data_IF_539140659636
#
_entry.id   IF_539140659636
#
_cell.length_a   1.000
_cell.length_b   1.000
_cell.length_c   1.000
_cell.angle_alpha   90.00
_cell.angle_beta   90.00
_cell.angle_gamma   90.00
#
_symmetry.space_group_name_H-M   'P 1'
#
loop_
_entity.id
_entity.type
_entity.pdbx_description
1 polymer ?
#
# COMPACT_ATOMS: atom_id res chain seq x y z
N UNK A 1 24.24 -5.50 18.03
CA UNK A 1 23.81 -4.16 17.73
C UNK A 1 22.20 -4.73 17.04
N UNK A 2 21.39 -3.58 17.59
CA UNK A 2 19.96 -3.81 17.23
C UNK A 2 19.61 -2.74 16.10
N UNK A 3 19.20 -2.67 15.28
CA UNK A 3 19.49 -2.38 14.00
C UNK A 3 18.23 -1.63 14.16
N UNK A 4 18.16 -0.43 13.81
CA UNK A 4 16.77 0.44 13.69
C UNK A 4 15.85 0.16 12.78
N UNK A 5 14.50 -0.20 13.34
CA UNK A 5 13.26 -0.75 12.29
C UNK A 5 13.67 0.33 11.40
N UNK A 6 13.15 0.34 10.09
CA UNK A 6 12.84 1.16 9.39
C UNK A 6 11.15 1.59 9.51
N UNK A 7 10.90 3.00 9.64
CA UNK A 7 10.31 3.34 9.46
C UNK A 7 8.76 3.14 8.70
N UNK A 8 7.78 2.77 8.44
CA UNK A 8 7.18 2.26 7.35
C UNK A 8 7.00 3.78 6.38
N UNK A 9 7.00 4.07 4.95
CA UNK A 9 6.40 4.90 4.51
C UNK A 9 5.12 5.09 4.41
N UNK A 10 4.36 6.10 4.43
CA UNK A 10 2.91 6.39 4.13
C UNK A 10 2.02 5.36 3.49
N UNK A 11 2.57 5.14 2.19
CA UNK A 11 2.09 4.62 1.37
C UNK A 11 1.84 3.59 1.33
N UNK A 12 3.23 2.30 2.31
CA UNK A 12 3.20 1.20 2.08
C UNK A 12 2.04 1.02 3.59
N UNK A 13 1.94 2.06 4.28
CA UNK A 13 0.54 1.90 5.61
C UNK A 13 -0.56 1.65 4.99
N UNK A 14 -0.95 2.63 3.95
CA UNK A 14 -1.75 2.66 3.56
C UNK A 14 -2.11 1.50 2.28
N UNK A 15 -1.29 1.43 1.71
CA UNK A 15 -1.62 -0.50 1.02
C UNK A 15 -2.03 -1.59 2.31
N UNK A 16 -1.04 -1.54 3.04
CA UNK A 16 -1.38 -2.61 4.34
C UNK A 16 -2.79 -2.34 4.81
N UNK A 17 -3.57 -1.47 4.82
CA UNK A 17 -4.61 -0.48 5.19
C UNK A 17 -5.98 -1.17 4.24
N UNK A 18 -5.75 -0.69 3.43
CA UNK A 18 -6.04 -1.66 2.28
C UNK A 18 -6.51 -3.27 2.18
N UNK A 19 -5.50 -3.62 2.49
CA UNK A 19 -5.71 -5.54 2.62
C UNK A 19 -6.28 -5.75 3.60
N UNK A 20 -5.77 -4.92 5.19
CA UNK A 20 -6.58 -5.05 6.14
C UNK A 20 -7.90 -4.94 6.34
N UNK A 21 -8.50 -3.76 5.03
CA UNK A 21 -10.11 -3.73 5.50
C UNK A 21 -10.89 -4.36 4.71
N UNK A 22 -10.23 -5.25 4.05
CA UNK A 22 -11.05 -6.80 3.22
C UNK A 22 -11.57 -7.84 4.36
N UNK A 23 -10.57 -8.00 5.45
CA UNK A 23 -10.77 -9.28 6.34
C UNK A 23 -11.81 -9.04 7.18
N UNK A 24 -12.65 -7.71 7.72
CA UNK A 24 -13.34 -7.68 8.45
C UNK A 24 -14.53 -7.20 7.39
N UNK A 25 -14.68 -6.70 6.66
CA UNK A 25 -15.22 -6.68 5.28
C UNK A 25 -16.08 -7.37 4.59
N UNK A 26 -15.30 -8.51 4.36
CA UNK A 26 -16.35 -9.76 3.54
C UNK A 26 -17.10 -10.53 4.36
N UNK A 27 -16.53 -11.04 5.66
CA UNK A 27 -17.64 -11.80 6.36
C UNK A 27 -18.93 -10.93 6.73
N UNK A 28 -18.86 -9.60 6.91
CA UNK A 28 -19.76 -8.94 7.41
C UNK A 28 -20.91 -8.40 6.11
N UNK A 29 -19.97 -8.07 4.88
CA UNK A 29 -20.75 -7.54 3.74
C UNK A 29 -21.86 -9.28 3.35
N UNK A 30 -21.07 -10.60 3.59
CA UNK A 30 -21.33 -11.98 2.98
C UNK A 30 -22.42 -11.82 3.91
N UNK A 31 -22.36 -12.13 5.62
CA UNK A 31 -23.45 -12.32 5.91
C UNK A 31 -24.79 -11.23 5.60
N UNK A 32 -24.79 -10.36 5.73
CA UNK A 32 -25.71 -9.02 5.48
C UNK A 32 -26.78 -9.67 3.92
N UNK A 33 -25.97 -9.66 2.45
CA UNK A 33 -26.10 -10.28 1.97
C UNK A 33 -27.21 -11.45 1.71
N UNK A 34 -26.74 -12.49 2.47
CA UNK A 34 -27.51 -13.71 2.60
C UNK A 34 -28.08 -13.56 3.68
N UNK A 35 -28.32 -12.57 4.54
CA UNK A 35 -29.49 -12.92 5.69
C UNK A 35 -30.83 -11.56 5.10
N UNK A 36 -30.14 -10.63 4.16
CA UNK A 36 -31.36 -10.08 3.41
C UNK A 36 -32.16 -10.37 1.97
N UNK A 37 -31.46 -11.47 1.34
CA UNK A 37 -31.59 -12.16 0.31
C UNK A 37 -31.56 -11.04 -0.50
N UNK A 38 -30.74 -9.98 -0.49
CA UNK A 38 -30.54 -8.48 -1.15
C UNK A 38 -29.05 -9.00 -1.82
N UNK A 39 -28.84 -8.70 -3.45
CA UNK A 39 -27.17 -8.69 -3.65
C UNK A 39 -26.66 -7.54 -3.36
N UNK A 40 -27.16 -6.24 -2.93
CA UNK A 40 -26.17 -5.39 -2.94
C UNK A 40 -25.46 -4.75 -2.43
N UNK A 41 -25.33 -5.12 -0.65
CA UNK A 41 -23.96 -4.89 -0.10
C UNK A 41 -23.08 -6.06 -0.56
N UNK A 42 -23.40 -7.07 -1.29
CA UNK A 42 -22.56 -8.13 -1.73
C UNK A 42 -21.74 -7.86 -2.90
N UNK A 43 -22.38 -7.08 -4.22
CA UNK A 43 -21.92 -6.11 -4.87
C UNK A 43 -20.48 -5.59 -4.58
N UNK A 44 -20.32 -5.04 -3.44
CA UNK A 44 -18.85 -4.41 -3.02
C UNK A 44 -17.77 -5.20 -2.97
N UNK A 45 -18.07 -6.78 -2.24
CA UNK A 45 -17.03 -7.93 -2.37
C UNK A 45 -16.42 -7.51 -3.30
N UNK A 46 -16.68 -7.72 -4.85
CA UNK A 46 -15.68 -7.70 -5.68
C UNK A 46 -14.74 -6.67 -5.95
N UNK A 47 -15.09 -5.46 -6.37
CA UNK A 47 -13.68 -4.62 -6.31
C UNK A 47 -13.21 -4.42 -4.94
N UNK A 48 -13.44 -4.83 -3.75
CA UNK A 48 -13.17 -5.06 -2.47
C UNK A 48 -12.10 -6.24 -2.90
N UNK A 49 -12.21 -7.29 -3.48
CA UNK A 49 -11.03 -8.50 -3.94
C UNK A 49 -10.30 -8.26 -4.39
N UNK A 50 -10.50 -7.35 -5.62
CA UNK A 50 -9.72 -6.69 -7.08
C UNK A 50 -8.34 -5.65 -6.18
N UNK A 51 -9.04 -4.84 -4.89
CA UNK A 51 -8.39 -4.01 -4.40
C UNK A 51 -7.46 -5.38 -3.33
N UNK A 52 -7.90 -6.03 -2.94
CA UNK A 52 -7.11 -6.75 -1.83
C UNK A 52 -6.03 -7.07 -2.79
N UNK A 53 -6.19 -8.05 -3.67
CA UNK A 53 -5.06 -8.52 -4.39
C UNK A 53 -4.08 -7.64 -5.21
N UNK A 54 -4.81 -6.21 -5.61
CA UNK A 54 -3.60 -5.23 -6.31
C UNK A 54 -2.58 -4.92 -5.09
N UNK A 55 -3.35 -4.81 -3.72
CA UNK A 55 -2.52 -4.17 -2.74
C UNK A 55 -1.62 -5.43 -2.48
N UNK A 56 -1.80 -6.77 -1.98
CA UNK A 56 -0.86 -7.49 -2.30
C UNK A 56 0.21 -7.82 -2.87
N UNK A 57 -0.21 -7.21 -4.11
CA UNK A 57 0.58 -7.85 -5.30
C UNK A 57 1.52 -7.14 -5.78
N UNK A 58 1.13 -5.41 -5.40
CA UNK A 58 2.33 -4.52 -4.46
C UNK A 58 3.71 -4.71 -4.07
N UNK A 59 2.72 -4.76 -2.14
CA UNK A 59 3.49 -5.28 -1.41
C UNK A 59 4.02 -6.36 -1.24
N UNK A 60 3.91 -7.26 -2.60
CA UNK A 60 5.25 -8.46 -2.89
C UNK A 60 6.34 -8.27 -3.92
N UNK A 61 6.05 -7.18 -4.64
CA UNK A 61 6.84 -6.74 -5.26
C UNK A 61 7.87 -5.80 -4.49
N UNK A 62 7.56 -4.89 -3.51
CA UNK A 62 8.31 -4.41 -2.45
C UNK A 62 9.13 -5.56 -1.57
N UNK A 63 9.12 -6.09 -1.45
CA UNK A 63 9.71 -7.26 -0.31
C UNK A 63 10.94 -7.80 -1.49
N UNK A 64 10.11 -8.12 -2.89
CA UNK A 64 11.34 -8.44 -4.00
C UNK A 64 12.78 -7.18 -4.02
N UNK A 65 11.90 -6.10 -4.50
CA UNK A 65 13.42 -5.11 -4.92
C UNK A 65 13.86 -4.75 -3.34
N UNK A 66 13.10 -4.83 -2.37
CA UNK A 66 14.15 -3.96 -1.10
C UNK A 66 13.73 -2.00 -1.23
N UNK A 67 13.06 -1.98 -2.30
CA UNK A 67 12.46 -0.62 -2.54
C UNK A 67 11.47 -0.34 -1.52
N UNK A 68 11.15 0.52 -0.80
CA UNK A 68 10.61 1.40 0.03
C UNK A 68 9.52 2.09 -1.10
N UNK A 69 9.97 2.64 -2.72
CA UNK A 69 9.46 3.21 -3.62
C UNK A 69 8.04 2.59 -3.84
N UNK A 70 7.65 1.41 -3.46
CA UNK A 70 6.04 1.09 -4.47
C UNK A 70 4.99 2.10 -3.78
N UNK A 71 5.12 3.18 -3.49
CA UNK A 71 4.19 4.29 -3.06
C UNK A 71 4.69 5.40 -4.34
N UNK A 72 5.43 5.15 -5.13
CA UNK A 72 5.51 5.83 -6.24
C UNK A 72 5.33 5.04 -7.52
N UNK A 73 3.42 5.40 -7.27
CA UNK A 73 2.83 5.70 -8.18
C UNK A 73 3.01 6.69 -9.90
N UNK A 74 4.50 6.66 -10.05
CA UNK A 74 5.09 6.96 -11.60
C UNK A 74 4.37 6.41 -12.73
N UNK A 75 3.91 5.27 -12.54
CA UNK A 75 3.20 4.16 -13.66
C UNK A 75 1.37 4.30 -13.91
N UNK A 76 1.08 5.26 -15.53
CA UNK A 76 -0.06 5.34 -15.73
C UNK A 76 -0.72 4.34 -15.04
N UNK A 77 -0.46 3.23 -15.09
CA UNK A 77 -1.05 1.83 -15.24
C UNK A 77 -1.58 1.86 -13.62
N UNK A 78 -0.48 2.53 -12.66
CA UNK A 78 -0.95 2.64 -11.13
C UNK A 78 -2.11 3.28 -11.31
N UNK A 79 -1.63 4.29 -11.66
CA UNK A 79 -3.06 5.67 -11.56
C UNK A 79 -4.28 5.02 -12.08
N UNK A 80 -4.39 4.45 -13.33
CA UNK A 80 -5.38 3.41 -13.93
C UNK A 80 -6.09 2.67 -13.33
N UNK A 81 -5.41 1.67 -12.23
CA UNK A 81 -5.89 0.55 -11.43
C UNK A 81 -6.84 1.53 -10.26
N UNK A 82 -5.73 2.13 -9.48
CA UNK A 82 -6.56 2.77 -7.86
C UNK A 82 -7.77 3.60 -8.84
N UNK A 83 -7.30 4.39 -9.77
CA UNK A 83 -9.04 5.11 -10.87
C UNK A 83 -10.07 4.11 -10.60
N UNK A 84 -10.10 3.09 -11.48
CA UNK A 84 -11.12 2.02 -11.74
C UNK A 84 -11.33 1.44 -10.66
N UNK A 85 -10.46 1.24 -9.50
CA UNK A 85 -11.23 0.53 -7.75
C UNK A 85 -11.63 1.93 -6.91
N UNK A 86 -11.24 3.16 -7.61
CA UNK A 86 -11.78 4.32 -6.67
C UNK A 86 -13.54 4.40 -7.02
N UNK A 87 -13.56 4.43 -8.29
CA UNK A 87 -14.92 4.67 -8.96
C UNK A 87 -15.75 3.09 -8.81
N UNK A 88 -15.03 1.84 -9.18
CA UNK A 88 -15.83 1.24 -8.54
C UNK A 88 -16.20 1.12 -7.26
N UNK A 89 -15.92 1.11 -6.70
CA UNK A 89 -16.24 1.16 -5.15
C UNK A 89 -16.77 2.25 -4.68
N UNK A 90 -17.25 3.19 -5.41
CA UNK A 90 -18.35 4.44 -5.15
C UNK A 90 -18.80 4.19 -5.95
N UNK A 91 -19.69 3.72 -7.15
CA UNK A 91 -20.43 3.20 -7.33
C UNK A 91 -21.47 2.14 -6.78
N UNK A 92 -20.11 1.03 -6.50
CA UNK A 92 -20.96 -0.33 -5.18
C UNK A 92 -22.10 0.46 -4.43
N UNK A 93 -20.89 1.41 -3.41
CA UNK A 93 -21.29 2.19 -2.30
C UNK A 93 -22.74 3.09 -2.55
N UNK A 94 -22.79 3.90 -3.31
CA UNK A 94 -24.27 4.60 -4.11
C UNK A 94 -25.19 3.47 -4.33
N UNK A 95 -24.87 2.33 -4.97
CA UNK A 95 -26.01 1.37 -5.12
C UNK A 95 -25.96 0.75 -3.59
N UNK A 96 -25.54 -0.16 -2.89
CA UNK A 96 -25.57 0.02 -1.92
C UNK A 96 -26.25 0.19 -0.50
N UNK A 97 -26.27 2.15 -0.76
CA UNK A 97 -26.72 3.17 0.13
C UNK A 97 -28.57 3.28 -0.43
N UNK A 98 -28.13 3.20 -1.57
CA UNK A 98 -29.46 3.31 -2.30
C UNK A 98 -30.93 2.23 -2.57
N UNK A 99 -29.90 1.56 -2.21
CA UNK A 99 -31.10 0.09 -2.91
C UNK A 99 -31.15 -1.03 -1.01
N UNK A 100 -30.58 -0.03 -0.35
CA UNK A 100 -30.73 -0.44 1.33
C UNK A 100 -32.36 -0.53 1.13
N UNK A 101 -33.41 -1.39 1.89
CA UNK A 101 -34.67 -0.58 2.34
C UNK A 101 -34.79 -0.14 3.90
N UNK A 102 -34.49 1.35 2.95
CA UNK A 102 -34.41 2.33 3.85
C UNK A 102 -35.85 3.47 3.70
N UNK A 103 -36.86 3.25 2.29
CA UNK A 103 -36.98 4.34 1.85
C UNK A 103 -38.46 4.23 2.46
N UNK A 104 -39.12 3.51 3.61
CA UNK A 104 -40.07 3.20 4.04
C UNK A 104 -39.44 3.76 6.02
N UNK A 105 -39.56 4.38 6.47
CA UNK A 105 -39.28 3.99 8.22
C UNK A 105 -40.37 3.48 8.83
N UNK A 106 -41.62 3.40 8.13
CA UNK A 106 -43.10 2.82 9.04
C UNK A 106 -42.39 1.28 8.71
N UNK A 107 -42.01 0.46 7.95
CA UNK A 107 -41.85 -0.67 7.90
C UNK A 107 -40.53 -1.16 8.79
N UNK A 108 -39.21 -0.41 9.41
CA UNK A 108 -38.46 -0.59 9.86
C UNK A 108 -38.72 -0.57 11.36
N UNK A 109 -39.93 0.30 11.81
CA UNK A 109 -40.04 0.10 13.29
C UNK A 109 -40.80 -1.29 13.72
N UNK A 110 -41.24 -1.78 12.78
CA UNK A 110 -42.22 -2.96 12.79
C UNK A 110 -41.27 -4.54 13.28
N UNK A 111 -40.27 -4.57 12.96
CA UNK A 111 -38.98 -5.87 13.02
C UNK A 111 -37.98 -5.49 13.67
N UNK A 112 -37.71 -5.89 14.73
CA UNK A 112 -36.82 -5.33 15.43
C UNK A 112 -35.17 -6.13 14.48
N UNK A 113 -35.34 -7.04 14.07
CA UNK A 113 -33.85 -8.17 13.19
C UNK A 113 -33.71 -7.34 12.21
N UNK A 114 -34.49 -6.52 11.24
CA UNK A 114 -34.20 -5.97 10.36
C UNK A 114 -33.07 -4.71 10.50
N UNK A 115 -33.55 -4.29 11.64
CA UNK A 115 -32.41 -3.15 11.97
C UNK A 115 -30.97 -3.73 12.08
N UNK A 116 -31.22 -4.88 13.00
CA UNK A 116 -30.01 -5.19 13.62
C UNK A 116 -29.19 -5.85 11.59
N UNK A 117 -29.54 -5.91 10.68
CA UNK A 117 -29.06 -6.54 9.44
C UNK A 117 -28.60 -4.88 8.87
N UNK A 118 -29.11 -3.78 9.00
CA UNK A 118 -28.97 -2.74 8.09
C UNK A 118 -28.10 -2.36 9.31
N UNK A 119 -27.94 -1.94 10.47
CA UNK A 119 -26.67 -1.73 11.40
C UNK A 119 -25.54 -2.30 10.43
N UNK A 120 -25.41 -3.57 10.88
CA UNK A 120 -24.29 -4.84 10.21
C UNK A 120 -24.06 -4.19 8.71
N UNK A 121 -24.55 -3.78 7.73
CA UNK A 121 -24.55 -3.61 6.52
C UNK A 121 -23.68 -2.61 6.49
N UNK A 122 -24.20 -1.10 7.36
CA UNK A 122 -23.84 -0.23 7.60
C UNK A 122 -21.85 0.01 7.95
N UNK A 123 -22.40 -0.74 9.38
CA UNK A 123 -20.63 -1.29 9.47
C UNK A 123 -19.47 -1.71 8.76
N UNK A 124 -20.66 -3.06 7.41
CA UNK A 124 -19.42 -3.16 6.57
C UNK A 124 -19.09 -2.13 5.40
N UNK A 125 -20.06 -1.25 5.07
CA UNK A 125 -19.48 -0.41 4.41
C UNK A 125 -18.59 1.25 4.74
N UNK A 126 -18.01 1.16 6.15
CA UNK A 126 -17.20 1.55 6.28
C UNK A 126 -15.58 1.40 5.86
N UNK A 127 -15.56 -0.33 6.06
CA UNK A 127 -14.58 -0.67 5.07
C UNK A 127 -14.59 -0.07 3.46
N UNK A 128 -15.81 -0.09 3.03
CA UNK A 128 -15.63 0.24 1.83
C UNK A 128 -14.90 1.34 1.55
N UNK A 129 -16.03 2.42 2.24
CA UNK A 129 -15.78 3.81 1.95
C UNK A 129 -14.11 3.92 2.51
N UNK A 130 -13.63 3.38 3.45
CA UNK A 130 -11.93 3.57 3.61
C UNK A 130 -11.36 2.88 2.84
N UNK A 131 -11.85 1.96 1.98
CA UNK A 131 -10.59 1.40 0.63
C UNK A 131 -10.88 2.32 -0.04
N UNK A 132 -11.81 2.82 -0.36
CA UNK A 132 -12.24 3.65 -1.44
C UNK A 132 -11.24 5.53 -1.05
N UNK A 133 -11.21 5.87 -0.07
CA UNK A 133 -10.70 6.54 0.33
C UNK A 133 -8.86 6.65 -0.11
N UNK A 134 -8.83 5.46 0.30
CA UNK A 134 -7.20 5.05 -0.04
C UNK A 134 -7.13 5.42 -1.89
N UNK A 135 -7.53 4.45 -2.28
CA UNK A 135 -7.69 4.68 -3.29
C UNK A 135 -7.57 6.11 -4.37
N UNK A 136 -8.62 6.66 -3.70
CA UNK A 136 -9.02 8.06 -3.98
C UNK A 136 -7.76 9.28 -3.78
N UNK A 137 -7.00 9.09 -2.31
CA UNK A 137 -5.75 9.88 -2.11
C UNK A 137 -4.74 9.73 -3.23
N UNK A 138 -4.56 7.84 -3.39
CA UNK A 138 -3.76 7.26 -4.98
C UNK A 138 -3.66 8.61 -6.05
N UNK A 139 -4.70 8.30 -6.11
CA UNK A 139 -5.17 9.03 -7.60
C UNK A 139 -5.00 10.64 -7.57
N UNK A 140 -5.63 11.14 -6.45
CA UNK A 140 -5.52 12.66 -6.18
C UNK A 140 -4.36 12.65 -6.12
N UNK A 141 -3.53 12.62 -5.59
CA UNK A 141 -1.80 12.92 -4.78
C UNK A 141 -1.32 12.54 -6.79
N UNK A 142 -1.30 12.09 -7.18
CA UNK A 142 -0.28 11.58 -8.54
C UNK A 142 -1.10 12.75 -10.14
N UNK A 143 -2.22 12.92 -9.60
CA UNK A 143 -3.07 14.35 -10.60
C UNK A 143 -2.28 15.10 -10.01
N UNK A 144 -1.82 15.50 -9.05
CA UNK A 144 -1.64 16.68 -8.38
C UNK A 144 -0.25 17.08 -8.79
N UNK A 145 0.76 15.64 -8.36
CA UNK A 145 2.24 15.70 -8.99
C UNK A 145 2.15 16.31 -10.37
N UNK A 146 1.11 15.51 -11.35
CA UNK A 146 1.46 15.48 -12.92
C UNK A 146 0.87 17.09 -12.53
N UNK A 147 -0.12 17.60 -12.10
CA UNK A 147 0.02 19.46 -12.84
C UNK A 147 0.74 20.41 -11.70
N UNK A 148 1.41 20.20 -10.88
CA UNK A 148 2.32 20.81 -10.48
C UNK A 148 3.96 20.39 -10.94
N UNK A 149 4.00 18.83 -10.98
CA UNK A 149 5.13 19.25 -11.90
C UNK A 149 5.56 19.83 -13.21
N UNK A 150 6.47 20.88 -12.82
CA UNK A 150 7.01 21.59 -13.86
C UNK A 150 8.65 21.07 -14.50
N UNK A 151 8.14 19.55 -15.36
CA UNK A 151 9.03 19.16 -16.20
C UNK A 151 10.16 18.35 -15.21
N UNK A 152 10.79 18.55 -14.11
CA UNK A 152 11.82 18.53 -12.97
C UNK A 152 11.63 17.31 -12.30
N UNK A 153 10.59 15.96 -11.88
CA UNK A 153 10.36 15.30 -10.85
C UNK A 153 10.85 14.21 -11.39
N UNK A 154 11.52 13.89 -12.81
CA UNK A 154 12.52 12.68 -13.23
C UNK A 154 13.74 12.44 -12.39
N UNK A 155 13.92 13.63 -11.48
CA UNK A 155 15.42 12.54 -10.40
C UNK A 155 15.28 11.99 -9.67
N UNK A 156 14.40 11.18 -9.32
CA UNK A 156 14.74 10.24 -7.57
C UNK A 156 13.46 9.03 -7.74
N UNK A 157 13.80 8.36 -9.02
CA UNK A 157 12.89 7.02 -9.48
C UNK A 157 13.94 5.81 -8.86
N UNK A 158 13.85 4.84 -8.26
CA UNK A 158 14.63 3.90 -8.29
C UNK A 158 14.54 3.08 -9.90
N UNK A 159 15.54 3.04 -10.79
CA UNK A 159 15.56 2.57 -12.16
C UNK A 159 15.39 1.41 -11.81
N UNK A 160 15.25 0.16 -10.73
CA UNK A 160 15.21 -1.06 -10.72
C UNK A 160 14.11 -0.99 -10.69
N UNK A 161 13.46 -0.43 -10.14
CA UNK A 161 11.47 -0.24 -9.89
C UNK A 161 11.14 0.09 -11.12
N UNK A 162 11.42 1.20 -12.04
CA UNK A 162 11.12 1.64 -13.66
C UNK A 162 10.64 0.66 -14.27
N UNK A 163 11.25 -1.16 -14.23
CA UNK A 163 10.62 -1.56 -15.29
C UNK A 163 9.71 -3.25 -15.07
N UNK A 164 9.64 -2.85 -14.37
CA UNK A 164 8.72 -4.50 -13.56
C UNK A 164 7.47 -4.54 -13.94
N UNK A 165 6.76 -3.41 -14.62
CA UNK A 165 4.80 -3.47 -14.45
C UNK A 165 4.58 -3.66 -15.92
N UNK A 166 5.62 -3.44 -17.05
CA UNK A 166 4.30 -3.53 -18.51
C UNK A 166 5.73 -4.05 -19.18
N UNK A 167 5.79 -4.71 -20.19
CA UNK A 167 6.82 -4.92 -21.43
C UNK A 167 6.83 -3.39 -21.84
N UNK A 168 8.40 -3.44 -21.94
CA UNK A 168 8.99 -2.06 -22.10
C UNK A 168 8.63 -2.08 -24.07
N UNK A 169 8.00 -0.98 -24.50
CA UNK A 169 8.50 -0.73 -26.34
C UNK A 169 10.11 -0.39 -25.69
N UNK A 170 10.59 -1.13 -26.62
CA UNK A 170 12.47 -0.99 -26.42
C UNK A 170 13.23 0.26 -26.59
N UNK A 171 13.33 0.98 -25.69
CA UNK A 171 14.37 2.10 -25.71
C UNK A 171 15.75 1.96 -24.84
N UNK A 172 16.62 1.15 -25.61
CA UNK A 172 18.22 0.57 -25.24
C UNK A 172 18.89 1.58 -24.45
N UNK A 173 18.48 1.80 -23.28
CA UNK A 173 19.44 2.36 -22.59
C UNK A 173 20.67 1.11 -21.99
N UNK A 174 21.44 1.22 -22.61
CA UNK A 174 22.81 0.22 -22.11
C UNK A 174 23.74 1.49 -20.79
N UNK A 175 22.98 1.06 -19.58
CA UNK A 175 23.84 1.21 -18.70
C UNK A 175 25.00 0.63 -18.79
N UNK A 176 26.12 1.20 -19.08
CA UNK A 176 27.49 0.40 -18.39
C UNK A 176 27.21 0.73 -16.82
N UNK A 177 27.82 -0.90 -16.33
CA UNK A 177 27.97 -1.05 -15.02
C UNK A 177 29.14 0.08 -14.62
N UNK A 178 28.92 0.96 -14.00
CA UNK A 178 29.74 1.97 -13.15
C UNK A 178 29.85 1.26 -12.37
N UNK A 179 30.56 0.59 -11.56
CA UNK A 179 31.47 0.55 -9.96
C UNK A 179 31.65 1.83 -10.33
N UNK A 180 31.56 2.58 -8.93
CA UNK A 180 32.03 4.06 -8.54
C UNK A 180 31.42 4.74 -8.16
N UNK A 181 30.74 4.59 -7.20
CA UNK A 181 30.24 6.14 -6.66
C UNK A 181 30.10 5.97 -5.06
N UNK A 182 31.54 5.50 -4.99
CA UNK A 182 32.44 5.73 -3.71
C UNK A 182 31.57 7.47 -3.64
N UNK A 183 30.44 7.69 -2.22
CA UNK A 183 30.11 8.54 -1.27
C UNK A 183 31.10 8.78 -1.04
N UNK A 184 31.62 10.38 -1.07
CA UNK A 184 32.62 11.17 -1.17
C UNK A 184 32.29 11.16 0.62
N UNK A 185 33.01 10.77 1.28
CA UNK A 185 33.23 10.81 2.98
C UNK A 185 33.45 12.58 3.16
N UNK A 186 32.84 12.91 3.57
CA UNK A 186 33.16 14.31 4.02
C UNK A 186 34.80 14.13 4.65
N UNK A 187 35.21 14.72 3.98
CA UNK A 187 37.36 14.84 4.62
C UNK A 187 37.35 15.52 5.44
N UNK A 188 36.86 15.66 7.03
CA UNK A 188 36.85 16.58 8.03
C UNK A 188 37.03 16.15 9.33
N UNK A 189 38.20 15.13 9.49
CA UNK A 189 38.41 15.42 11.09
C UNK A 189 39.82 14.27 11.35
N UNK A 190 40.90 14.67 11.41
CA UNK A 190 42.69 14.12 11.80
C UNK A 190 42.09 13.41 13.55
N UNK A 191 41.99 12.01 13.23
CA UNK A 191 41.93 11.14 14.21
C UNK A 191 43.61 11.02 14.63
N UNK A 192 43.66 11.42 16.08
CA UNK A 192 44.90 11.23 16.69
C UNK A 192 45.68 10.29 16.77
N UNK A 193 46.91 9.95 16.44
CA UNK A 193 47.47 8.69 16.46
C UNK A 193 47.64 8.43 17.97
N UNK A 194 46.81 7.34 18.47
CA UNK A 194 47.01 7.04 19.75
C UNK A 194 47.38 5.45 19.35
N UNK A 195 48.51 5.45 19.61
CA UNK A 195 49.77 3.99 20.68
C UNK A 195 49.28 2.80 20.29
N UNK A 196 49.92 2.17 19.40
CA UNK A 196 50.41 0.48 19.25
C UNK A 196 51.31 0.63 20.40
N UNK A 197 50.94 0.07 21.63
CA UNK A 197 51.45 -0.88 22.66
C UNK A 197 51.44 -2.27 22.22
N UNK A 198 52.70 -2.56 21.74
CA UNK A 198 53.39 -4.14 21.78
C UNK A 198 52.79 -4.51 23.32
N UNK A 199 52.57 -5.64 23.04
CA UNK A 199 51.96 -6.70 24.16
C UNK A 199 52.96 -7.65 23.97
N UNK A 200 53.97 -7.74 24.61
CA UNK A 200 54.86 -9.00 24.38
C UNK A 200 54.50 -10.52 24.79
N UNK A 201 54.19 -11.69 24.09
CA UNK A 201 54.87 -13.00 24.81
C UNK A 201 55.10 -13.39 26.10
N UNK A 202 53.88 -14.47 26.03
CA UNK A 202 54.76 -15.65 27.02
C UNK A 202 53.30 -16.83 27.28
N UNK A 203 54.43 -18.00 26.54
CA UNK A 203 54.87 -19.12 26.98
C UNK A 203 54.25 -19.74 28.08
N UNK A 204 54.39 -20.76 28.17
CA UNK A 204 54.47 -22.07 29.39
C UNK A 204 53.54 -21.92 30.51
N UNK A 205 52.86 -23.12 30.71
CA UNK A 205 53.82 -24.40 31.21
C UNK A 205 52.59 -24.84 31.82
N UNK A 206 52.26 -26.69 32.19
CA UNK A 206 51.69 -27.76 32.99
C UNK A 206 50.80 -27.56 34.06
N UNK A 207 50.19 -28.79 34.33
CA UNK A 207 49.42 -29.50 35.41
C UNK A 207 47.98 -29.10 35.81
N UNK A 208 47.60 -30.59 35.57
CA UNK A 208 46.66 -31.51 36.45
C UNK A 208 45.52 -31.62 35.89
#
# INVERSE_FOLDING_TARGET
MRSKSPTPSLSHTLRVLALLSFLPSFPILLVTGILTSRYNPTVAIIPLSFSFAYSARLLANERKCGCNAAGLAGTLLHLLCDFILAVGLFVCLILAWTLFPGGSWEYQYMNPTVNKLVMLGTYGTFFVIGNMSIHSYFVATQVFYFFLSDSSYTGHVCRQCQYLAFPKVTYTFRCEDNEGYQLVEEEGSPVAAVGMEDGVSSKDEDLV
#
